data_IF_887859779426
#
_entry.id   IF_887859779426
#
_cell.length_a   1.000
_cell.length_b   1.000
_cell.length_c   1.000
_cell.angle_alpha   90.00
_cell.angle_beta   90.00
_cell.angle_gamma   90.00
#
_symmetry.space_group_name_H-M   'P 1'
#
loop_
_entity.id
_entity.type
_entity.pdbx_description
1 polymer ?
#
# COMPACT_ATOMS: atom_id res chain seq x y z
N UNK A 1 -27.80 -30.16 -7.67
CA UNK A 1 -27.39 -29.48 -6.44
C UNK A 1 -25.69 -29.47 -7.02
N UNK A 2 -24.89 -28.09 -6.92
CA UNK A 2 -23.43 -28.26 -7.24
C UNK A 2 -23.36 -27.51 -5.96
N UNK A 3 -22.60 -27.87 -5.11
CA UNK A 3 -21.89 -27.57 -3.61
C UNK A 3 -20.71 -26.79 -4.60
N UNK A 4 -20.79 -25.05 -4.34
CA UNK A 4 -20.18 -24.33 -4.31
C UNK A 4 -19.16 -24.16 -3.51
N UNK A 5 -17.73 -24.95 -3.11
CA UNK A 5 -16.33 -24.31 -1.93
C UNK A 5 -16.59 -23.06 -2.75
N UNK A 6 -16.92 -21.84 -1.87
CA UNK A 6 -16.48 -20.72 -2.17
C UNK A 6 -15.32 -20.69 -0.68
N UNK A 7 -14.11 -21.34 -1.04
CA UNK A 7 -12.99 -21.06 0.10
C UNK A 7 -11.67 -19.85 -0.39
N UNK A 8 -12.48 -18.75 -0.84
CA UNK A 8 -12.17 -17.54 -0.79
C UNK A 8 -12.65 -16.69 0.31
N UNK A 9 -12.61 -16.34 1.49
CA UNK A 9 -13.13 -15.33 2.61
C UNK A 9 -12.63 -14.03 1.51
N UNK A 10 -13.88 -13.87 0.96
CA UNK A 10 -13.98 -11.98 0.20
C UNK A 10 -13.51 -11.18 1.63
N UNK A 11 -12.31 -10.45 1.63
CA UNK A 11 -12.07 -8.84 2.50
C UNK A 11 -13.06 -7.91 1.87
N UNK A 12 -13.56 -7.31 2.08
CA UNK A 12 -14.69 -5.99 1.08
C UNK A 12 -14.39 -4.95 2.52
N UNK A 13 -13.80 -3.93 1.72
CA UNK A 13 -13.40 -2.47 2.62
C UNK A 13 -14.58 -1.84 2.21
N UNK A 14 -15.21 -1.13 3.42
CA UNK A 14 -16.08 0.04 3.14
C UNK A 14 -16.53 0.99 4.39
N UNK A 15 -17.52 1.83 4.23
CA UNK A 15 -18.09 2.71 4.84
C UNK A 15 -19.39 2.70 5.84
N UNK A 16 -19.21 2.40 6.94
CA UNK A 16 -20.60 2.60 7.85
C UNK A 16 -21.16 3.86 8.38
N UNK A 17 -22.04 4.19 7.14
CA UNK A 17 -22.88 5.54 7.15
C UNK A 17 -23.41 5.69 8.55
N UNK A 18 -24.12 4.82 9.35
CA UNK A 18 -24.67 5.34 10.47
C UNK A 18 -23.85 5.75 11.58
N UNK A 19 -22.41 5.34 11.80
CA UNK A 19 -20.90 5.68 12.60
C UNK A 19 -20.13 6.66 12.13
N UNK A 20 -20.29 6.75 10.57
CA UNK A 20 -19.14 7.68 9.88
C UNK A 20 -17.61 6.85 9.82
N UNK A 21 -17.74 5.47 9.81
CA UNK A 21 -16.64 4.85 10.12
C UNK A 21 -16.61 4.17 9.00
N UNK A 22 -14.83 3.86 8.54
CA UNK A 22 -13.97 2.97 7.65
C UNK A 22 -14.60 1.40 8.45
N UNK A 23 -15.10 0.51 7.56
CA UNK A 23 -14.94 -1.13 8.05
C UNK A 23 -14.71 -1.52 6.76
N UNK A 24 -14.09 -3.17 7.73
CA UNK A 24 -13.77 -4.28 6.69
C UNK A 24 -14.85 -5.39 6.99
N UNK A 25 -15.02 -5.82 6.33
CA UNK A 25 -16.11 -7.30 5.88
C UNK A 25 -15.25 -8.28 6.16
N UNK A 26 -15.43 -9.43 6.62
CA UNK A 26 -15.10 -11.24 6.42
C UNK A 26 -15.77 -11.89 6.50
N UNK A 27 -16.78 -12.33 5.39
CA UNK A 27 -17.92 -13.32 5.57
C UNK A 27 -18.76 -12.43 6.53
N UNK A 28 -19.52 -13.13 7.55
CA UNK A 28 -20.26 -12.40 8.40
C UNK A 28 -20.03 -11.47 9.13
N UNK A 29 -18.54 -11.35 9.31
CA UNK A 29 -18.09 -10.58 10.30
C UNK A 29 -17.54 -9.16 10.11
N UNK A 30 -18.16 -8.02 11.04
CA UNK A 30 -17.30 -6.20 10.66
C UNK A 30 -16.79 -6.00 11.45
N UNK A 31 -15.69 -5.35 11.22
CA UNK A 31 -14.58 -5.21 12.20
C UNK A 31 -14.70 -3.77 11.82
N UNK A 32 -14.30 -2.65 12.54
CA UNK A 32 -14.31 -0.94 12.81
C UNK A 32 -13.54 -0.16 12.90
N UNK A 33 -12.35 -0.95 13.46
CA UNK A 33 -10.59 -1.27 13.19
C UNK A 33 -9.66 -1.85 13.07
N UNK A 34 -8.57 -1.58 12.46
CA UNK A 34 -7.33 -2.45 12.16
C UNK A 34 -6.99 -2.94 13.60
N UNK A 35 -6.94 -3.17 14.92
CA UNK A 35 -7.04 -3.67 15.94
C UNK A 35 -7.86 -4.89 16.64
N UNK A 36 -9.21 -4.39 16.34
CA UNK A 36 -10.67 -5.16 15.47
C UNK A 36 -10.19 -6.47 15.17
N UNK A 37 -9.84 -5.66 14.21
CA UNK A 37 -9.55 -7.02 12.89
C UNK A 37 -7.98 -8.01 13.16
N UNK A 38 -7.23 -7.58 12.95
CA UNK A 38 -6.02 -8.27 13.86
C UNK A 38 -6.00 -9.39 15.34
N UNK A 39 -7.10 -8.49 16.38
CA UNK A 39 -7.41 -9.43 17.25
C UNK A 39 -8.24 -10.47 16.79
N UNK A 40 -9.27 -10.35 16.23
CA UNK A 40 -10.33 -11.25 15.65
C UNK A 40 -9.98 -12.30 14.59
N UNK A 41 -8.92 -12.12 14.11
CA UNK A 41 -8.87 -12.76 12.68
C UNK A 41 -7.37 -13.45 12.72
N UNK A 42 -7.36 -14.30 13.66
CA UNK A 42 -6.11 -15.41 13.65
C UNK A 42 -6.07 -16.34 12.49
N UNK A 43 -7.35 -16.52 11.92
CA UNK A 43 -7.46 -17.19 10.54
C UNK A 43 -6.95 -16.74 9.21
N UNK A 44 -6.88 -15.05 9.13
CA UNK A 44 -6.59 -14.44 8.55
C UNK A 44 -5.22 -13.83 8.13
N UNK A 45 -4.64 -14.48 9.22
CA UNK A 45 -3.23 -13.91 9.64
C UNK A 45 -2.19 -15.02 8.66
N UNK A 46 -2.56 -16.11 7.81
CA UNK A 46 -1.84 -16.62 6.88
C UNK A 46 -1.35 -15.94 5.52
N UNK A 47 -0.15 -16.56 5.65
CA UNK A 47 0.69 -15.59 4.22
C UNK A 47 -0.31 -15.76 3.17
N UNK A 48 -1.09 -16.36 3.19
CA UNK A 48 -1.51 -16.55 1.16
C UNK A 48 -2.81 -15.07 1.47
N UNK A 49 -3.13 -14.62 2.41
CA UNK A 49 -4.31 -13.77 2.96
C UNK A 49 -3.27 -12.27 2.94
N UNK A 50 -2.24 -12.24 3.37
CA UNK A 50 -1.18 -10.62 3.28
C UNK A 50 -1.77 -10.24 2.75
N UNK A 51 -1.60 -9.92 1.15
CA UNK A 51 -2.70 -9.50 -0.01
C UNK A 51 -3.83 -8.30 1.03
N UNK A 52 -4.58 -9.43 0.99
CA UNK A 52 -6.02 -8.85 1.51
C UNK A 52 -6.14 -7.74 2.68
N UNK A 53 -5.23 -8.31 3.62
CA UNK A 53 -4.99 -8.17 5.02
C UNK A 53 -4.27 -7.06 4.62
N UNK A 54 -3.13 -6.49 3.78
CA UNK A 54 -2.58 -4.91 3.82
C UNK A 54 -3.57 -4.27 3.27
N UNK A 55 -4.31 -4.62 2.16
CA UNK A 55 -5.64 -3.46 1.91
C UNK A 55 -6.74 -2.94 3.05
N UNK A 56 -6.65 -4.17 4.06
CA UNK A 56 -7.90 -3.98 4.71
C UNK A 56 -7.18 -3.09 6.02
N UNK A 57 -5.99 -3.25 6.36
CA UNK A 57 -4.98 -2.61 7.38
C UNK A 57 -4.53 -0.94 6.73
N UNK A 58 -4.41 -1.03 5.30
CA UNK A 58 -4.56 0.54 4.87
C UNK A 58 -5.70 0.94 4.56
N UNK A 59 -6.73 0.87 4.30
CA UNK A 59 -8.00 1.33 4.44
C UNK A 59 -7.98 2.31 5.99
N UNK A 60 -8.05 1.18 6.96
CA UNK A 60 -7.95 1.72 8.13
C UNK A 60 -7.05 2.70 8.48
N UNK A 61 -5.96 2.76 8.10
CA UNK A 61 -5.07 3.35 8.34
C UNK A 61 -4.92 4.27 7.85
N UNK A 62 -5.48 5.09 6.62
CA UNK A 62 -4.83 6.06 5.62
C UNK A 62 -6.03 6.35 5.26
N UNK A 63 -7.05 5.97 5.53
CA UNK A 63 -8.78 6.11 4.77
C UNK A 63 -8.63 6.27 2.93
N UNK A 64 -7.77 5.71 2.35
CA UNK A 64 -7.82 6.04 0.96
C UNK A 64 -6.75 6.91 0.56
N UNK A 65 -6.12 7.28 1.61
CA UNK A 65 -5.02 8.52 0.76
C UNK A 65 -3.32 7.65 0.16
N UNK A 66 -3.34 5.94 0.22
CA UNK A 66 -2.68 4.75 0.03
C UNK A 66 -3.40 3.88 -1.00
N UNK A 67 -2.65 3.53 -1.77
CA UNK A 67 -2.64 2.13 -2.44
C UNK A 67 -1.84 1.45 -2.29
N UNK A 68 -1.88 -0.19 -1.58
CA UNK A 68 -1.24 -0.75 -1.77
C UNK A 68 -1.39 -1.51 -3.07
N UNK A 69 0.59 -1.77 -2.84
CA UNK A 69 1.61 -2.39 -4.42
C UNK A 69 0.96 -3.61 -4.37
N UNK A 70 0.02 -4.22 -4.61
CA UNK A 70 0.02 -5.97 -4.56
C UNK A 70 0.86 -6.59 -6.00
N UNK A 71 1.25 -5.68 -7.06
CA UNK A 71 1.48 -6.43 -8.17
C UNK A 71 3.55 -5.36 -8.46
N UNK A 72 4.61 -5.78 -7.62
CA UNK A 72 5.24 -4.39 -8.23
C UNK A 72 6.02 -4.07 -9.14
N UNK A 73 6.14 -5.42 -10.24
CA UNK A 73 6.16 -5.32 -11.57
C UNK A 73 5.57 -4.49 -12.07
N UNK A 74 3.83 -4.80 -12.19
CA UNK A 74 2.79 -3.96 -12.85
C UNK A 74 3.01 -1.90 -12.14
N UNK A 75 3.21 -1.87 -10.88
CA UNK A 75 3.76 -0.61 -10.46
C UNK A 75 4.90 -0.12 -11.44
N UNK A 76 6.54 -1.08 -11.30
CA UNK A 76 7.28 -0.44 -11.67
C UNK A 76 7.38 0.09 -13.10
N UNK A 77 6.09 -1.02 -14.02
CA UNK A 77 5.92 -0.11 -15.50
C UNK A 77 5.34 0.51 -15.43
N UNK A 78 4.39 0.69 -14.48
CA UNK A 78 3.34 2.01 -14.59
C UNK A 78 4.53 3.21 -14.17
N UNK A 79 5.19 3.49 -13.24
CA UNK A 79 5.74 4.54 -12.82
C UNK A 79 7.10 4.45 -14.08
N UNK A 80 7.77 3.85 -14.46
CA UNK A 80 8.67 4.00 -15.22
C UNK A 80 8.16 4.80 -16.88
N UNK A 81 6.58 4.04 -16.92
CA UNK A 81 5.90 4.98 -18.19
C UNK A 81 5.94 6.28 -17.64
N UNK A 82 4.84 6.49 -16.90
CA UNK A 82 5.36 8.13 -16.46
C UNK A 82 6.16 8.87 -16.53
N UNK A 83 7.40 8.27 -15.60
CA UNK A 83 8.49 8.85 -16.22
C UNK A 83 9.03 9.09 -17.49
N UNK A 84 8.55 8.43 -18.44
CA UNK A 84 9.18 8.80 -19.47
C UNK A 84 8.49 9.49 -20.44
N UNK A 85 7.42 9.95 -19.70
CA UNK A 85 6.27 10.74 -20.39
C UNK A 85 6.91 12.55 -20.38
N UNK A 86 7.77 12.44 -18.82
CA UNK A 86 8.52 14.02 -18.31
C UNK A 86 9.50 14.35 -19.31
N UNK A 87 8.93 16.09 -19.64
CA UNK A 87 9.66 16.53 -20.30
C UNK A 87 11.18 17.16 -19.79
N UNK A 88 12.40 16.36 -19.45
CA UNK A 88 13.53 16.65 -18.60
C UNK A 88 13.39 18.49 -18.78
N UNK A 89 12.95 18.85 -19.58
CA UNK A 89 13.41 20.60 -20.31
C UNK A 89 12.00 21.14 -19.89
N UNK A 90 11.08 20.69 -19.70
CA UNK A 90 9.96 21.56 -18.83
C UNK A 90 10.41 22.12 -17.53
N UNK A 91 9.98 23.57 -17.19
CA UNK A 91 10.08 24.61 -16.43
C UNK A 91 9.14 23.66 -14.86
N UNK A 92 9.65 24.30 -14.19
CA UNK A 92 8.68 23.64 -13.21
C UNK A 92 7.39 24.43 -13.12
N UNK A 93 6.49 23.70 -12.31
CA UNK A 93 5.14 24.23 -12.12
C UNK A 93 4.61 23.71 -10.83
N UNK A 94 4.08 24.80 -9.92
CA UNK A 94 3.96 24.68 -8.95
C UNK A 94 2.54 24.09 -8.84
N UNK A 95 2.06 22.79 -8.04
CA UNK A 95 1.42 21.99 -7.50
C UNK A 95 1.30 20.57 -8.64
N UNK A 96 2.30 20.65 -9.94
CA UNK A 96 1.88 19.48 -10.87
C UNK A 96 3.36 18.79 -10.70
N UNK A 97 2.77 17.25 -10.06
CA UNK A 97 4.07 16.16 -9.31
C UNK A 97 4.72 15.50 -10.72
N UNK A 98 5.80 15.72 -10.60
CA UNK A 98 6.66 15.28 -11.35
C UNK A 98 7.44 14.01 -10.89
N UNK A 99 7.79 12.71 -11.15
CA UNK A 99 8.71 12.08 -10.66
C UNK A 99 10.11 12.71 -10.57
N UNK A 100 10.66 12.66 -11.80
CA UNK A 100 12.16 13.33 -11.88
C UNK A 100 12.15 14.03 -10.59
N UNK A 101 11.55 14.79 -10.16
CA UNK A 101 11.72 16.16 -9.32
C UNK A 101 12.18 15.17 -7.59
N UNK A 102 11.58 13.56 -7.92
CA UNK A 102 11.65 12.99 -6.22
C UNK A 102 12.85 12.37 -6.41
N UNK A 103 13.43 11.55 -7.25
CA UNK A 103 14.14 10.78 -7.74
C UNK A 103 13.22 9.17 -8.14
N UNK A 104 13.98 8.00 -8.02
CA UNK A 104 13.86 6.96 -8.81
C UNK A 104 14.03 5.61 -7.56
N UNK A 105 12.85 5.43 -7.18
CA UNK A 105 13.00 4.11 -5.96
C UNK A 105 13.50 3.11 -6.49
N UNK A 106 14.41 2.44 -5.07
CA UNK A 106 14.82 0.83 -6.03
C UNK A 106 13.88 0.04 -6.00
N UNK A 107 13.17 -0.04 -7.25
CA UNK A 107 11.97 -1.16 -7.61
C UNK A 107 12.91 -2.70 -6.46
N UNK A 108 13.92 -2.96 -7.03
CA UNK A 108 13.81 -4.41 -6.33
C UNK A 108 14.15 -4.31 -4.63
N UNK A 109 13.41 -3.37 -4.13
CA UNK A 109 13.30 -2.90 -2.94
C UNK A 109 11.45 -3.43 -2.21
N UNK A 110 10.98 -3.38 -3.27
CA UNK A 110 9.50 -3.39 -3.38
C UNK A 110 9.01 -4.73 -3.70
N UNK A 111 8.28 -5.39 -2.77
CA UNK A 111 7.75 -6.86 -2.57
C UNK A 111 6.27 -6.64 -2.29
N UNK A 112 5.58 -8.02 -2.76
CA UNK A 112 4.35 -8.00 -2.75
C UNK A 112 4.25 -8.74 -1.45
N UNK A 113 2.78 -7.83 -0.48
CA UNK A 113 2.42 -8.02 0.81
C UNK A 113 3.06 -9.05 1.59
N UNK A 114 3.16 -9.48 2.56
CA UNK A 114 3.93 -10.67 3.06
C UNK A 114 4.12 -10.74 5.04
N UNK A 115 4.20 -11.82 5.63
CA UNK A 115 5.09 -11.18 6.77
C UNK A 115 6.25 -12.24 6.72
N UNK A 116 7.18 -10.98 7.42
CA UNK A 116 8.62 -11.23 8.04
C UNK A 116 8.70 -11.10 9.18
N UNK A 117 9.20 -12.11 10.03
CA UNK A 117 9.59 -12.06 11.53
C UNK A 117 8.20 -11.94 12.68
N UNK A 118 6.61 -12.32 11.74
CA UNK A 118 5.46 -11.92 12.62
C UNK A 118 5.29 -10.89 12.42
N UNK A 119 5.51 -9.99 11.40
CA UNK A 119 5.28 -8.59 10.69
C UNK A 119 4.21 -8.70 9.73
N UNK A 120 3.42 -7.84 9.35
CA UNK A 120 2.55 -7.89 8.03
C UNK A 120 3.58 -6.44 7.43
N UNK A 121 4.82 -6.78 6.56
CA UNK A 121 5.37 -5.80 5.71
C UNK A 121 4.81 -5.89 4.15
N UNK A 122 4.41 -4.42 3.77
CA UNK A 122 3.96 -4.12 2.41
C UNK A 122 4.27 -3.05 2.30
N UNK A 123 4.47 -2.86 0.93
CA UNK A 123 4.76 -1.12 -0.22
C UNK A 123 3.07 -0.81 -0.37
N UNK A 124 3.08 0.94 -0.25
CA UNK A 124 1.82 1.30 -1.12
C UNK A 124 2.00 2.93 -1.55
N UNK A 125 1.92 2.94 -2.60
CA UNK A 125 2.06 4.32 -3.20
C UNK A 125 0.85 5.00 -2.89
N UNK A 126 1.21 6.43 -2.61
CA UNK A 126 0.65 7.43 -2.02
C UNK A 126 -0.57 7.88 -3.47
N UNK A 127 -2.01 7.95 -3.26
CA UNK A 127 -2.57 7.96 -3.93
C UNK A 127 -2.45 9.39 -4.97
N UNK A 128 -2.25 10.30 -4.46
CA UNK A 128 -1.86 11.66 -4.92
C UNK A 128 -0.38 11.64 -6.07
N UNK A 129 0.27 11.11 -5.11
CA UNK A 129 2.00 11.55 -5.93
C UNK A 129 2.33 10.82 -6.73
N UNK A 130 1.58 9.06 -5.93
CA UNK A 130 2.28 7.82 -6.58
C UNK A 130 3.81 7.79 -6.22
N UNK A 131 3.87 8.40 -5.05
CA UNK A 131 5.27 7.90 -4.77
C UNK A 131 5.06 6.20 -3.62
N UNK A 132 6.46 5.80 -3.67
CA UNK A 132 5.99 4.56 -3.39
C UNK A 132 6.77 4.35 -1.86
N UNK A 133 5.86 3.95 -0.55
CA UNK A 133 6.48 4.14 1.02
C UNK A 133 6.40 2.16 1.44
N UNK A 134 6.78 2.17 2.40
CA UNK A 134 6.92 1.07 3.08
C UNK A 134 6.06 1.23 4.28
N UNK A 135 5.35 0.19 4.66
CA UNK A 135 4.55 -0.33 6.22
C UNK A 135 4.97 -1.59 6.71
N UNK A 136 5.25 -1.33 8.09
CA UNK A 136 5.56 -2.40 8.59
C UNK A 136 4.48 -2.49 9.84
N UNK A 137 3.92 -3.66 10.28
CA UNK A 137 2.48 -3.64 11.23
C UNK A 137 2.93 -5.09 11.87
N UNK A 138 3.11 -4.57 13.27
CA UNK A 138 2.91 -5.68 14.32
C UNK A 138 1.86 -6.14 14.29
N UNK A 139 1.62 -7.64 14.68
CA UNK A 139 0.76 -8.93 14.90
C UNK A 139 0.20 -8.62 16.28
N UNK A 140 -1.02 -8.77 16.32
CA UNK A 140 -1.59 -8.08 17.43
C UNK A 140 -1.71 -7.72 18.91
N UNK A 141 -0.01 -7.91 19.18
CA UNK A 141 0.19 -7.78 20.44
C UNK A 141 0.56 -6.19 20.56
N UNK A 142 0.41 -5.50 19.68
CA UNK A 142 -0.06 -3.89 19.39
C UNK A 142 -1.31 -3.82 19.82
N UNK A 143 -1.34 -2.62 20.72
CA UNK A 143 -2.78 -2.14 21.45
C UNK A 143 -2.97 -1.14 20.36
N UNK A 144 -2.67 -0.40 19.41
CA UNK A 144 -2.73 0.92 18.73
C UNK A 144 -2.99 0.24 17.40
N UNK A 145 -3.76 1.29 16.95
CA UNK A 145 -4.20 1.17 15.50
C UNK A 145 -3.33 1.69 14.84
N UNK A 146 -2.81 1.14 13.38
CA UNK A 146 -1.97 1.77 12.71
C UNK A 146 -2.70 2.84 12.03
N UNK A 147 -1.25 3.97 11.73
CA UNK A 147 -1.58 5.24 11.63
C UNK A 147 -0.61 5.53 10.60
N UNK A 148 -1.22 6.83 9.66
CA UNK A 148 0.05 6.91 8.66
C UNK A 148 1.29 7.01 9.18
N UNK A 149 1.63 7.21 10.27
CA UNK A 149 2.90 7.26 10.88
C UNK A 149 3.57 5.99 10.51
N UNK A 150 2.77 5.14 10.44
CA UNK A 150 3.68 3.26 10.38
C UNK A 150 3.99 3.77 8.98
N UNK A 151 3.76 4.70 7.64
CA UNK A 151 4.41 4.26 6.40
C UNK A 151 5.78 5.36 6.50
N UNK A 152 6.74 5.04 5.80
CA UNK A 152 8.15 5.59 5.72
C UNK A 152 8.26 5.61 4.18
N UNK A 153 8.69 6.66 4.11
CA UNK A 153 9.15 7.12 2.62
C UNK A 153 10.19 6.05 1.98
N UNK A 154 9.96 5.42 1.04
CA UNK A 154 11.21 4.81 0.24
C UNK A 154 12.22 5.37 0.35
N UNK A 155 13.59 5.35 -0.45
CA UNK A 155 15.10 5.71 -0.75
C UNK A 155 14.96 5.99 -2.01
N UNK A 156 14.97 6.99 -2.36
CA UNK A 156 14.81 7.59 -3.65
C UNK A 156 16.64 8.04 -4.36
N UNK A 157 17.14 6.92 -5.37
CA UNK A 157 17.76 8.10 -5.64
C UNK A 157 17.52 8.90 -7.22
N UNK A 158 18.54 9.51 -6.91
CA UNK A 158 18.64 10.96 -7.99
C UNK A 158 18.46 10.73 -9.43
N UNK A 159 17.57 10.84 -10.31
CA UNK A 159 17.11 11.17 -11.19
C UNK A 159 18.63 11.96 -12.25
N UNK A 160 19.52 11.03 -12.52
CA UNK A 160 20.68 11.15 -13.24
C UNK A 160 19.89 12.13 -15.10
N UNK A 161 20.03 13.26 -15.08
CA UNK A 161 19.84 13.86 -16.19
C UNK A 161 20.99 13.57 -17.04
N UNK A 162 20.52 13.72 -18.34
CA UNK A 162 21.42 13.25 -19.65
C UNK A 162 22.39 14.53 -19.77
N UNK A 163 22.30 15.44 -18.84
CA UNK A 163 23.17 16.62 -19.24
C UNK A 163 24.55 16.65 -17.89
N UNK A 164 24.36 15.75 -16.63
CA UNK A 164 25.50 15.42 -15.80
C UNK A 164 26.58 14.62 -16.26
N UNK A 165 26.45 14.03 -17.62
CA UNK A 165 27.56 13.49 -18.29
C UNK A 165 27.83 14.52 -19.86
N UNK A 166 28.66 15.38 -19.07
CA UNK A 166 29.47 15.87 -19.86
C UNK A 166 30.91 16.23 -19.22
N UNK A 167 32.08 15.71 -20.12
CA UNK A 167 33.49 15.33 -19.56
C UNK A 167 34.00 16.47 -18.53
#
# INVERSE_FOLDING_TARGET
MKSRIHNHTDILTGFDPDSGSDVVNIGDRTFKSAAELLAGAADISSAQNAPALAEAINHFATGGDFEVIQDPEAYECAYRAQLALEDPKAPYIERVVRFSDFGIPDFSAIRPPRYVNGQLVFFAKNSTTGLPYIAEIDHPTAMSNPTASCYEALSLSPTVLPNDLAP
#
